data_IF_056261775744
#
_entry.id   IF_056261775744
#
_cell.length_a   1.000
_cell.length_b   1.000
_cell.length_c   1.000
_cell.angle_alpha   90.00
_cell.angle_beta   90.00
_cell.angle_gamma   90.00
#
_symmetry.space_group_name_H-M   'P 1'
#
loop_
_entity.id
_entity.type
_entity.pdbx_description
1 polymer ?
#
# COMPACT_ATOMS: atom_id res chain seq x y z
N UNK A 1 9.82 28.73 30.56
CA UNK A 1 10.89 27.70 30.36
C UNK A 1 10.90 27.34 29.43
N UNK A 2 11.93 27.68 28.50
CA UNK A 2 12.17 26.93 26.32
C UNK A 2 11.99 25.78 26.20
N UNK A 3 10.44 25.49 26.00
CA UNK A 3 9.95 23.89 25.18
C UNK A 3 11.23 23.19 24.25
N UNK A 4 12.43 22.42 25.30
CA UNK A 4 12.73 21.79 24.04
C UNK A 4 12.20 20.48 23.92
N UNK A 5 11.80 20.39 22.49
CA UNK A 5 10.78 19.22 21.65
C UNK A 5 12.69 18.23 21.38
N UNK A 6 12.34 17.18 22.50
CA UNK A 6 12.95 15.71 22.78
C UNK A 6 12.61 15.51 21.79
N UNK A 7 12.61 14.15 20.45
CA UNK A 7 12.37 12.98 20.26
C UNK A 7 12.83 12.01 21.48
N UNK A 8 11.98 11.03 21.29
CA UNK A 8 11.67 10.19 22.40
C UNK A 8 12.82 9.74 22.53
N UNK A 9 14.26 9.78 22.20
CA UNK A 9 15.45 9.08 22.27
C UNK A 9 16.39 10.01 21.46
N UNK A 10 17.59 10.68 22.64
CA UNK A 10 18.63 11.38 22.48
C UNK A 10 19.73 10.57 21.33
N UNK A 11 19.33 9.32 20.90
CA UNK A 11 20.34 9.12 19.75
C UNK A 11 20.03 9.17 18.18
N UNK A 12 18.46 9.66 18.29
CA UNK A 12 18.34 10.32 17.12
C UNK A 12 17.92 11.93 16.62
N UNK A 13 18.76 11.61 15.18
CA UNK A 13 18.99 13.11 14.70
C UNK A 13 17.08 13.95 14.89
N UNK A 14 17.68 15.00 15.45
CA UNK A 14 16.51 16.23 16.11
C UNK A 14 15.33 16.80 14.81
N UNK A 15 14.17 16.62 14.91
CA UNK A 15 13.11 17.71 13.90
C UNK A 15 14.01 19.08 13.57
N UNK A 16 14.95 18.72 12.02
CA UNK A 16 15.66 19.40 11.55
C UNK A 16 14.64 21.24 11.26
N UNK A 17 16.37 22.05 11.90
CA UNK A 17 15.55 23.02 11.51
C UNK A 17 14.94 23.49 10.59
N UNK A 18 13.62 24.10 10.91
CA UNK A 18 12.34 24.27 9.95
C UNK A 18 11.72 23.50 9.44
N UNK A 19 11.54 21.85 9.70
CA UNK A 19 10.97 21.14 9.38
C UNK A 19 9.30 21.16 10.12
N UNK A 20 8.61 21.07 9.22
CA UNK A 20 7.40 20.51 9.70
C UNK A 20 7.05 19.64 10.39
N UNK A 21 6.06 19.36 11.25
CA UNK A 21 5.44 18.82 12.00
C UNK A 21 4.11 18.43 12.38
N UNK A 22 3.41 17.52 12.92
CA UNK A 22 2.58 17.21 13.79
C UNK A 22 2.54 16.50 14.75
N UNK A 23 1.62 16.29 15.83
CA UNK A 23 1.61 16.03 16.69
C UNK A 23 -0.23 14.96 16.95
N UNK A 24 -0.42 14.32 16.97
CA UNK A 24 -1.31 13.22 16.76
C UNK A 24 -1.69 12.32 18.08
N UNK A 25 -2.68 11.45 18.23
CA UNK A 25 -2.45 10.37 19.14
C UNK A 25 -2.90 10.57 20.77
N UNK A 26 -3.46 11.85 21.13
CA UNK A 26 -3.96 12.23 22.48
C UNK A 26 -5.60 12.42 22.68
N UNK A 27 -6.44 12.23 23.50
CA UNK A 27 -7.93 12.21 23.30
C UNK A 27 -7.87 14.01 23.51
N UNK A 28 -7.13 14.74 24.18
CA UNK A 28 -7.34 15.97 23.93
C UNK A 28 -6.93 16.89 22.58
N UNK A 29 -6.75 15.89 21.01
CA UNK A 29 -6.60 16.56 20.08
C UNK A 29 -7.62 16.17 19.04
N UNK A 30 -8.59 15.89 20.39
CA UNK A 30 -9.81 15.18 19.12
C UNK A 30 -10.93 16.47 19.30
N UNK A 31 -10.64 17.19 18.27
CA UNK A 31 -11.53 18.60 18.60
C UNK A 31 -12.12 19.05 17.22
N UNK A 32 -12.47 18.31 16.07
CA UNK A 32 -13.09 18.27 14.82
C UNK A 32 -13.91 17.06 14.63
N UNK A 33 -14.92 17.57 13.44
CA UNK A 33 -15.50 16.32 13.03
C UNK A 33 -15.07 15.33 12.11
N UNK A 34 -15.02 14.06 12.25
CA UNK A 34 -14.44 13.19 11.37
C UNK A 34 -12.91 12.59 12.29
N UNK A 35 -12.65 12.88 13.04
CA UNK A 35 -11.42 12.87 13.91
C UNK A 35 -11.67 11.17 15.05
N UNK A 36 -10.86 10.44 15.69
CA UNK A 36 -11.22 9.40 16.24
C UNK A 36 -9.61 9.36 17.25
N UNK A 37 -9.74 8.70 18.33
CA UNK A 37 -9.07 8.63 19.18
C UNK A 37 -8.94 7.09 20.04
N UNK A 38 -8.52 6.30 20.28
CA UNK A 38 -8.20 5.04 20.66
C UNK A 38 -7.47 4.86 22.07
N UNK A 39 -8.21 4.69 23.26
CA UNK A 39 -7.62 4.22 24.24
C UNK A 39 -7.12 2.65 24.24
N UNK A 40 -5.66 2.48 23.78
CA UNK A 40 -5.04 1.43 23.98
C UNK A 40 -5.18 0.49 25.63
N UNK A 41 -5.37 1.10 26.52
CA UNK A 41 -4.90 1.03 27.83
C UNK A 41 -6.71 0.44 28.62
N UNK A 42 -8.01 0.83 28.14
CA UNK A 42 -9.12 0.90 28.46
C UNK A 42 -9.99 0.62 27.11
N UNK A 43 -9.22 0.08 26.19
CA UNK A 43 -9.53 -0.94 24.63
C UNK A 43 -11.17 0.43 24.86
N UNK A 44 -10.99 1.84 24.70
CA UNK A 44 -11.92 2.58 23.98
C UNK A 44 -11.98 2.94 22.63
N UNK A 45 -12.67 3.38 21.96
CA UNK A 45 -12.97 4.04 20.53
C UNK A 45 -13.42 5.43 20.98
N UNK A 46 -13.07 6.62 20.93
CA UNK A 46 -13.59 7.74 20.72
C UNK A 46 -13.49 8.29 19.69
N UNK A 47 -14.47 8.80 19.15
CA UNK A 47 -14.77 9.44 17.91
C UNK A 47 -15.86 10.70 17.71
N UNK A 48 -15.26 11.19 17.16
CA UNK A 48 -15.96 12.56 16.98
C UNK A 48 -17.04 12.69 15.27
N UNK A 49 -18.06 12.21 15.12
CA UNK A 49 -18.60 11.77 14.53
C UNK A 49 -18.77 13.23 13.45
N UNK A 50 -19.28 13.22 12.09
CA UNK A 50 -20.15 14.22 11.83
C UNK A 50 -21.63 15.23 12.16
N UNK A 51 -21.76 16.37 12.01
CA UNK A 51 -22.92 16.75 12.90
C UNK A 51 -24.57 16.37 12.63
N UNK A 52 -24.04 15.87 10.79
CA UNK A 52 -25.17 15.30 10.04
C UNK A 52 -25.17 13.97 9.76
N UNK A 53 -23.96 12.98 10.67
CA UNK A 53 -24.12 11.70 10.28
C UNK A 53 -24.97 10.90 11.51
N UNK A 54 -25.66 9.94 11.17
CA UNK A 54 -26.09 8.99 12.57
C UNK A 54 -25.00 7.89 12.84
N UNK A 55 -25.06 7.81 14.07
CA UNK A 55 -24.50 6.42 14.68
C UNK A 55 -24.58 4.95 13.72
N UNK A 56 -25.62 4.80 13.03
CA UNK A 56 -26.10 3.49 12.37
C UNK A 56 -25.64 4.09 11.04
N UNK A 57 -25.18 4.71 10.65
CA UNK A 57 -24.06 5.44 9.14
C UNK A 57 -22.86 5.45 9.33
N UNK A 58 -22.26 4.67 10.78
CA UNK A 58 -21.01 4.78 10.93
C UNK A 58 -20.57 3.32 11.21
N UNK A 59 -19.79 2.31 9.73
CA UNK A 59 -19.39 1.34 10.22
C UNK A 59 -17.51 1.67 10.85
N UNK A 60 -17.05 0.90 11.62
CA UNK A 60 -16.39 0.64 11.99
C UNK A 60 -15.54 -0.26 11.75
N UNK A 61 -14.07 -0.55 10.76
CA UNK A 61 -13.36 -1.41 10.54
C UNK A 61 -12.18 -1.52 11.43
N UNK A 62 -12.15 -2.66 11.63
CA UNK A 62 -10.25 -2.48 12.58
C UNK A 62 -9.45 -3.52 11.92
N UNK A 63 -8.18 -3.76 12.08
CA UNK A 63 -7.60 -4.89 11.94
C UNK A 63 -7.38 -6.27 12.68
N UNK A 64 -8.97 -6.60 12.47
CA UNK A 64 -8.91 -7.90 12.41
C UNK A 64 -7.89 -8.86 11.57
N UNK A 65 -7.31 -9.93 11.79
CA UNK A 65 -6.62 -10.81 11.59
C UNK A 65 -6.97 -11.32 10.42
N UNK A 66 -8.09 -11.38 9.85
CA UNK A 66 -8.45 -12.12 8.72
C UNK A 66 -8.99 -10.87 7.38
N UNK A 67 -8.58 -9.48 8.04
CA UNK A 67 -8.17 -8.28 6.74
C UNK A 67 -6.96 -8.08 6.45
N UNK A 68 -5.96 -8.87 6.82
CA UNK A 68 -4.24 -8.28 6.87
C UNK A 68 -4.24 -8.66 5.13
N UNK A 69 -4.96 -9.60 4.24
CA UNK A 69 -4.49 -9.97 3.43
C UNK A 69 -5.95 -10.23 2.58
N UNK A 70 -6.53 -9.59 1.50
CA UNK A 70 -7.39 -9.93 0.99
C UNK A 70 -7.24 -10.84 -0.13
N UNK A 71 -6.25 -10.30 -1.15
CA UNK A 71 -5.89 -11.56 -1.67
C UNK A 71 -4.32 -11.93 -2.26
N UNK A 72 -3.89 -13.46 -1.60
CA UNK A 72 -2.96 -13.89 -1.60
C UNK A 72 -2.68 -14.56 -3.02
N UNK A 73 -2.23 -14.34 -3.90
CA UNK A 73 -1.84 -14.86 -5.28
C UNK A 73 -0.50 -15.91 -5.65
N UNK A 74 0.28 -16.13 -4.15
CA UNK A 74 1.18 -17.37 -4.41
C UNK A 74 0.46 -18.17 -5.31
N UNK A 75 1.16 -18.79 -6.46
CA UNK A 75 0.66 -20.21 -7.25
C UNK A 75 -0.51 -19.84 -8.06
N UNK A 76 -1.17 -18.70 -7.60
CA UNK A 76 -2.67 -18.47 -8.45
C UNK A 76 -2.22 -17.67 -10.04
N UNK A 77 -2.80 -18.63 -10.84
CA UNK A 77 -2.27 -18.13 -12.22
C UNK A 77 -3.95 -18.45 -13.31
N UNK A 78 -4.11 -17.56 -13.96
CA UNK A 78 -5.05 -17.71 -14.99
C UNK A 78 -6.43 -16.85 -14.44
N UNK A 79 -6.62 -15.87 -13.50
CA UNK A 79 -7.81 -15.79 -12.88
C UNK A 79 -8.08 -14.22 -13.54
N UNK A 80 -9.14 -13.85 -13.22
CA UNK A 80 -9.62 -12.76 -13.61
C UNK A 80 -10.42 -12.60 -12.52
N UNK A 81 -10.51 -10.56 -12.46
CA UNK A 81 -11.36 -10.01 -11.68
C UNK A 81 -11.91 -9.25 -12.21
N UNK A 82 -13.17 -8.69 -12.13
CA UNK A 82 -14.13 -7.64 -13.06
C UNK A 82 -14.85 -7.04 -12.59
N UNK A 83 -14.74 -5.47 -12.09
CA UNK A 83 -16.03 -4.92 -11.38
C UNK A 83 -16.26 -4.94 -10.27
N UNK A 84 -14.93 -5.51 -9.55
CA UNK A 84 -15.41 -5.83 -7.84
C UNK A 84 -14.58 -4.27 -6.89
N UNK A 85 -15.14 -3.91 -5.61
CA UNK A 85 -14.47 -3.54 -5.07
C UNK A 85 -13.51 -3.97 -4.10
N UNK A 86 -12.63 -3.47 -3.83
CA UNK A 86 -11.77 -4.43 -2.42
C UNK A 86 -11.13 -3.45 -1.56
N UNK A 87 -11.90 -3.74 -0.38
CA UNK A 87 -11.83 -2.19 0.62
C UNK A 87 -11.86 -3.03 1.86
N UNK A 88 -11.17 -2.07 2.89
CA UNK A 88 -10.62 -2.80 4.11
C UNK A 88 -9.91 -3.81 4.81
N UNK A 89 -8.83 -3.89 3.49
CA UNK A 89 -7.58 -4.87 4.03
C UNK A 89 -6.48 -3.80 4.06
N UNK A 90 -5.42 -4.43 5.27
CA UNK A 90 -4.11 -3.94 5.29
C UNK A 90 -3.21 -3.97 3.69
N UNK A 91 -3.45 -4.96 2.90
CA UNK A 91 -3.11 -5.36 1.65
C UNK A 91 -4.16 -5.98 1.22
N UNK A 92 -4.59 -5.23 -0.22
CA UNK A 92 -5.38 -5.52 -0.63
C UNK A 92 -4.89 -6.98 -2.11
N UNK A 93 -4.13 -7.00 -2.34
CA UNK A 93 -3.15 -7.78 -3.25
C UNK A 93 -1.79 -8.38 -3.17
N UNK A 94 -2.13 -9.90 -2.58
CA UNK A 94 0.13 -9.91 -2.46
C UNK A 94 0.75 -10.80 -3.05
N UNK A 95 1.95 -10.98 -3.52
CA UNK A 95 3.08 -12.10 -3.83
C UNK A 95 4.13 -11.55 -2.91
N UNK A 96 4.11 -12.64 -1.81
CA UNK A 96 5.47 -12.24 -1.53
C UNK A 96 6.76 -12.63 -1.82
N UNK A 97 7.95 -12.11 -0.99
CA UNK A 97 9.29 -12.16 -1.76
C UNK A 97 10.16 -13.84 -1.16
N UNK A 98 9.51 -14.69 -2.11
CA UNK A 98 9.67 -16.14 -2.21
C UNK A 98 9.81 -16.40 -3.16
N UNK A 99 11.05 -18.00 -3.59
CA UNK A 99 11.08 -18.54 -4.63
C UNK A 99 9.44 -19.28 -5.30
N UNK A 100 8.94 -20.13 -3.75
CA UNK A 100 8.43 -20.66 -4.45
C UNK A 100 7.18 -20.60 -5.37
N UNK A 101 6.22 -20.91 -6.17
CA UNK A 101 4.93 -20.84 -6.79
C UNK A 101 4.87 -19.44 -7.56
N UNK A 102 5.75 -19.08 -8.75
CA UNK A 102 5.23 -17.95 -9.13
C UNK A 102 3.61 -18.02 -9.74
N UNK A 103 2.88 -16.83 -9.80
CA UNK A 103 1.84 -16.55 -10.69
C UNK A 103 1.92 -15.74 -11.93
N UNK A 104 0.95 -16.34 -12.74
CA UNK A 104 0.66 -16.02 -13.73
C UNK A 104 -0.50 -15.61 -14.45
N UNK A 105 -0.36 -14.51 -15.59
CA UNK A 105 -1.49 -14.63 -16.36
C UNK A 105 -2.70 -14.26 -15.42
N UNK A 106 -2.44 -13.14 -14.81
CA UNK A 106 -3.79 -12.63 -13.72
C UNK A 106 -4.17 -11.18 -14.09
N UNK A 107 -5.58 -11.21 -14.38
CA UNK A 107 -6.37 -9.74 -14.83
C UNK A 107 -7.22 -8.78 -14.07
N UNK A 108 -7.23 -7.56 -13.88
CA UNK A 108 -7.87 -7.08 -12.87
C UNK A 108 -8.56 -5.50 -14.15
N UNK A 109 -9.78 -5.98 -14.19
CA UNK A 109 -10.49 -4.76 -14.85
C UNK A 109 -11.37 -4.24 -14.49
N UNK A 110 -11.42 -3.10 -14.54
CA UNK A 110 -12.69 -2.54 -13.96
C UNK A 110 -12.89 -2.33 -12.64
N UNK A 111 -12.07 -2.49 -11.57
CA UNK A 111 -12.08 -3.22 -10.46
C UNK A 111 -11.56 -1.37 -9.64
N UNK A 112 -11.90 -1.37 -8.46
CA UNK A 112 -11.68 -0.15 -7.58
C UNK A 112 -11.15 -0.79 -5.92
N UNK A 113 -10.07 -0.48 -5.79
CA UNK A 113 -9.20 -0.71 -4.89
C UNK A 113 -9.08 0.23 -4.06
N UNK A 114 -9.99 0.43 -2.50
CA UNK A 114 -9.58 1.43 -1.55
C UNK A 114 -9.16 1.21 -0.57
N UNK A 115 -9.44 2.58 0.39
CA UNK A 115 -9.48 1.96 1.64
C UNK A 115 -8.55 0.93 2.74
N UNK A 116 -7.16 1.20 2.46
CA UNK A 116 -6.33 0.02 2.61
C UNK A 116 -4.75 0.74 2.98
N UNK A 117 -3.80 -0.09 3.46
CA UNK A 117 -2.39 0.53 3.60
C UNK A 117 -1.67 0.07 2.47
N UNK A 118 -1.93 -0.71 1.64
CA UNK A 118 -1.13 -1.00 0.37
C UNK A 118 -2.59 -1.70 -0.57
N UNK A 119 -2.49 -1.48 -1.83
CA UNK A 119 -3.00 -2.28 -2.93
C UNK A 119 -2.76 -3.19 -3.54
N UNK A 120 -1.52 -3.50 -4.01
CA UNK A 120 -0.92 -4.54 -4.66
C UNK A 120 1.07 -4.40 -3.66
N UNK A 121 0.94 -5.42 -3.07
CA UNK A 121 2.52 -5.97 -3.28
C UNK A 121 2.73 -7.13 -3.68
N UNK A 122 4.13 -6.77 -5.13
CA UNK A 122 4.28 -8.16 -6.05
C UNK A 122 6.38 -7.95 -5.58
N UNK A 123 6.27 -8.98 -4.94
CA UNK A 123 7.66 -9.26 -4.33
C UNK A 123 8.15 -10.81 -5.10
N UNK A 124 9.28 -10.78 -5.73
CA UNK A 124 9.73 -12.62 -5.75
C UNK A 124 11.40 -12.60 -5.53
N UNK A 125 11.62 -13.33 -4.80
CA UNK A 125 13.34 -13.78 -5.18
C UNK A 125 13.27 -14.42 -6.52
N UNK A 126 14.54 -14.12 -6.87
CA UNK A 126 15.04 -15.28 -8.29
C UNK A 126 15.34 -16.60 -7.78
N UNK A 127 14.95 -17.23 -9.00
CA UNK A 127 15.17 -18.80 -8.43
C UNK A 127 16.18 -19.02 -9.34
N UNK A 128 17.55 -18.93 -9.12
CA UNK A 128 18.92 -19.35 -9.98
C UNK A 128 18.75 -20.72 -10.30
N UNK A 129 17.89 -21.44 -10.00
CA UNK A 129 17.79 -23.17 -10.32
C UNK A 129 16.97 -23.53 -11.54
N UNK A 130 15.74 -22.29 -11.24
CA UNK A 130 14.99 -22.20 -11.86
C UNK A 130 14.35 -21.31 -12.85
N UNK A 131 15.30 -20.49 -13.78
CA UNK A 131 15.27 -19.11 -14.07
C UNK A 131 14.59 -18.57 -14.79
N UNK A 132 13.20 -19.97 -15.85
CA UNK A 132 12.12 -19.42 -16.31
C UNK A 132 10.61 -19.11 -15.55
N UNK A 133 10.96 -19.44 -14.02
CA UNK A 133 9.87 -19.12 -13.48
C UNK A 133 9.67 -17.50 -12.40
N UNK A 134 8.70 -17.21 -13.11
CA UNK A 134 8.61 -15.42 -12.92
C UNK A 134 7.30 -15.55 -12.58
N UNK A 135 7.15 -14.29 -11.72
CA UNK A 135 5.40 -13.66 -11.56
C UNK A 135 5.30 -12.85 -13.32
N UNK A 136 4.68 -13.31 -13.75
CA UNK A 136 4.24 -12.64 -15.33
C UNK A 136 2.73 -13.06 -15.79
N UNK A 137 3.04 -11.68 -16.72
CA UNK A 137 1.66 -11.34 -17.49
C UNK A 137 0.15 -10.89 -16.67
N UNK A 138 0.70 -10.20 -15.78
CA UNK A 138 -0.44 -9.32 -15.17
C UNK A 138 -0.93 -8.06 -15.78
N UNK A 139 -2.37 -8.27 -15.46
CA UNK A 139 -2.99 -6.99 -16.40
C UNK A 139 -3.88 -6.12 -15.22
N UNK A 140 -3.59 -4.64 -15.50
CA UNK A 140 -4.42 -3.90 -14.33
C UNK A 140 -4.99 -2.98 -15.31
N UNK A 141 -6.70 -2.85 -15.69
CA UNK A 141 -6.87 -1.65 -16.70
C UNK A 141 -8.33 -1.50 -16.40
N UNK A 142 -8.31 -0.10 -16.51
CA UNK A 142 -9.82 0.81 -16.32
C UNK A 142 -9.73 0.71 -14.84
N UNK A 143 -9.40 -0.04 -13.60
CA UNK A 143 -9.15 0.22 -12.38
C UNK A 143 -8.84 1.81 -11.60
N UNK A 144 -9.47 1.71 -10.26
CA UNK A 144 -9.40 3.13 -9.60
C UNK A 144 -8.82 2.84 -8.52
N UNK A 145 -7.92 3.36 -7.97
CA UNK A 145 -7.25 3.54 -6.67
C UNK A 145 -7.30 4.34 -5.41
N UNK A 146 -7.65 4.21 -4.97
CA UNK A 146 -8.29 5.68 -3.78
C UNK A 146 -7.91 4.94 -2.73
N UNK A 147 -7.75 6.27 -1.79
CA UNK A 147 -7.17 6.06 -0.12
C UNK A 147 -6.49 4.85 0.14
N UNK A 148 -5.14 5.10 -0.26
CA UNK A 148 -4.23 4.00 0.40
C UNK A 148 -3.25 5.03 1.25
N UNK A 149 -2.79 4.50 2.38
CA UNK A 149 -1.92 4.94 3.19
C UNK A 149 -0.86 4.99 2.58
N UNK A 150 -0.58 3.99 2.03
CA UNK A 150 1.40 3.82 1.55
C UNK A 150 1.39 3.87 0.25
N UNK A 151 1.36 2.65 -0.20
CA UNK A 151 1.47 2.44 -2.19
C UNK A 151 0.55 1.84 -2.90
N UNK A 152 -0.18 2.30 -3.71
CA UNK A 152 -1.09 1.60 -4.63
C UNK A 152 -0.58 0.43 -5.35
N UNK A 153 0.86 0.58 -5.57
CA UNK A 153 1.20 -0.45 -6.67
C UNK A 153 2.40 -0.33 -5.77
N UNK A 154 3.26 -1.50 -5.20
CA UNK A 154 4.34 -1.85 -4.86
C UNK A 154 4.96 -3.04 -5.43
N UNK A 155 6.11 -3.00 -6.41
CA UNK A 155 6.96 -4.35 -7.27
C UNK A 155 7.89 -3.84 -7.27
N UNK A 156 8.56 -5.15 -5.88
CA UNK A 156 10.13 -5.15 -5.77
C UNK A 156 10.54 -6.50 -6.21
N UNK A 157 11.77 -6.61 -7.32
CA UNK A 157 12.57 -7.98 -7.40
C UNK A 157 13.61 -7.67 -6.63
N UNK A 158 14.06 -7.43 -5.84
CA UNK A 158 15.23 -7.13 -5.36
C UNK A 158 16.60 -8.47 -5.49
N UNK A 159 16.79 -9.37 -5.86
CA UNK A 159 17.86 -10.17 -6.27
C UNK A 159 17.98 -9.59 -7.96
N UNK A 160 17.39 -8.30 -8.36
CA UNK A 160 18.02 -7.81 -9.75
C UNK A 160 17.52 -9.01 -10.96
N UNK A 161 18.15 -9.28 -11.78
CA UNK A 161 18.18 -9.46 -12.91
C UNK A 161 18.82 -10.98 -13.18
N UNK A 162 17.63 -12.01 -13.73
CA UNK A 162 18.51 -13.41 -14.31
C UNK A 162 19.35 -13.16 -14.86
N UNK A 163 20.86 -13.79 -14.85
CA UNK A 163 22.27 -13.57 -15.01
C UNK A 163 22.37 -14.56 -16.85
N UNK A 164 21.60 -15.25 -16.65
CA UNK A 164 21.86 -16.00 -18.34
C UNK A 164 20.65 -15.33 -19.17
N UNK A 165 19.76 -14.33 -18.79
CA UNK A 165 18.38 -14.09 -19.57
C UNK A 165 18.32 -12.45 -19.25
N UNK A 166 19.10 -11.86 -18.42
CA UNK A 166 19.27 -10.56 -18.17
C UNK A 166 17.53 -9.94 -17.93
N UNK A 167 16.00 -11.09 -17.31
CA UNK A 167 15.09 -10.52 -17.21
C UNK A 167 14.78 -10.49 -15.56
N UNK A 168 13.95 -9.93 -15.16
CA UNK A 168 13.63 -9.89 -13.75
C UNK A 168 12.93 -11.55 -13.02
N UNK A 169 12.68 -11.74 -12.06
CA UNK A 169 11.80 -12.60 -11.31
C UNK A 169 10.08 -11.81 -11.46
N UNK A 170 10.33 -10.24 -11.80
CA UNK A 170 8.42 -9.89 -12.07
C UNK A 170 8.87 -9.43 -13.12
N UNK A 171 8.12 -9.69 -14.26
CA UNK A 171 7.87 -9.55 -15.65
C UNK A 171 6.78 -9.05 -16.54
N UNK A 172 6.78 -8.61 -17.23
CA UNK A 172 5.32 -8.41 -18.41
C UNK A 172 4.15 -7.94 -17.47
N UNK A 173 4.34 -6.66 -16.65
CA UNK A 173 3.16 -6.12 -16.34
C UNK A 173 3.01 -5.10 -16.88
N UNK A 174 0.90 -4.94 -17.21
CA UNK A 174 0.51 -3.90 -17.89
C UNK A 174 -0.25 -2.96 -17.26
N UNK A 175 -0.59 -1.63 -16.91
CA UNK A 175 -1.00 -0.93 -16.44
C UNK A 175 -2.02 0.51 -17.32
N UNK A 176 -2.95 -0.03 -17.53
CA UNK A 176 -3.81 0.82 -19.03
C UNK A 176 -4.93 1.14 -18.30
N UNK A 177 -4.87 2.87 -18.72
CA UNK A 177 -6.10 3.45 -18.52
C UNK A 177 -6.92 3.14 -16.41
N UNK A 178 -5.98 3.20 -15.32
CA UNK A 178 -6.09 3.52 -14.32
C UNK A 178 -6.32 4.48 -13.99
N UNK A 179 -6.67 5.13 -13.05
CA UNK A 179 -6.91 6.25 -11.98
C UNK A 179 -6.33 5.79 -10.32
N UNK A 180 -5.60 7.02 -9.89
CA UNK A 180 -5.06 6.98 -8.91
C UNK A 180 -4.88 8.15 -8.05
N UNK A 181 -5.45 8.31 -6.67
CA UNK A 181 -5.99 10.06 -6.33
C UNK A 181 -6.10 9.20 -4.51
N UNK A 182 -5.91 10.15 -3.88
CA UNK A 182 -5.56 10.01 -2.37
C UNK A 182 -4.77 9.15 -1.75
N UNK A 183 -3.54 8.98 -2.70
CA UNK A 183 -2.56 8.24 -2.02
C UNK A 183 -1.47 8.75 -1.32
N UNK A 184 -0.91 7.72 -0.13
CA UNK A 184 0.18 8.26 1.20
C UNK A 184 0.11 9.22 1.51
N UNK A 185 -1.26 9.84 1.76
CA UNK A 185 -1.75 10.96 2.59
C UNK A 185 -1.46 10.44 4.36
N UNK A 186 -1.59 9.25 4.70
CA UNK A 186 -1.70 8.62 6.34
C UNK A 186 -0.59 7.86 6.61
N UNK A 187 0.58 8.29 5.77
CA UNK A 187 2.07 7.39 5.87
C UNK A 187 2.66 7.33 7.16
N UNK A 188 2.78 6.14 7.82
CA UNK A 188 3.21 5.73 8.72
C UNK A 188 4.49 5.59 9.07
N UNK A 189 5.44 5.90 8.14
CA UNK A 189 6.63 5.27 7.80
C UNK A 189 7.97 6.15 7.86
N UNK A 190 8.05 7.77 8.55
CA UNK A 190 9.13 8.19 8.13
C UNK A 190 10.43 7.98 8.28
N UNK A 191 10.30 6.68 9.24
CA UNK A 191 12.07 6.34 9.57
C UNK A 191 12.51 5.22 8.77
N UNK A 192 12.15 4.75 7.87
CA UNK A 192 13.10 4.10 7.04
C UNK A 192 14.12 4.48 6.60
N UNK A 193 15.20 4.56 6.85
CA UNK A 193 16.97 5.63 6.32
C UNK A 193 17.23 5.28 4.98
N UNK A 194 16.01 4.68 4.48
CA UNK A 194 16.18 4.20 2.67
C UNK A 194 14.83 4.64 1.89
N UNK A 195 13.91 4.58 2.75
CA UNK A 195 12.55 5.07 1.90
C UNK A 195 12.18 6.64 1.38
N UNK A 196 12.04 6.64 0.25
CA UNK A 196 10.61 7.38 -0.39
C UNK A 196 10.07 8.27 0.22
N UNK A 197 9.38 9.12 0.45
CA UNK A 197 7.71 9.42 0.51
C UNK A 197 7.04 8.21 -0.43
N UNK A 198 5.60 7.72 0.22
CA UNK A 198 4.89 6.98 -1.08
C UNK A 198 4.52 7.15 -2.00
N UNK A 199 4.46 6.66 -2.72
CA UNK A 199 4.41 6.73 -4.49
C UNK A 199 3.11 6.33 -4.72
N UNK A 200 1.93 6.81 -5.52
CA UNK A 200 0.93 6.05 -6.30
C UNK A 200 1.53 4.74 -6.95
N UNK A 201 2.47 4.90 -7.32
CA UNK A 201 3.34 3.54 -8.09
C UNK A 201 5.18 3.35 -7.79
N UNK A 202 5.37 2.30 -7.50
CA UNK A 202 6.51 2.35 -6.69
C UNK A 202 7.21 0.78 -7.66
N UNK A 203 7.83 0.67 -8.79
CA UNK A 203 8.72 0.20 -9.42
C UNK A 203 9.75 -0.58 -9.58
N UNK A 204 10.69 -1.38 -8.85
CA UNK A 204 11.57 -1.46 -8.35
C UNK A 204 12.10 -3.01 -9.16
N UNK A 205 12.95 -2.99 -10.23
CA UNK A 205 13.71 -4.34 -11.06
C UNK A 205 13.05 -5.36 -11.30
N UNK A 206 11.71 -4.80 -11.89
CA UNK A 206 10.80 -5.33 -12.72
C UNK A 206 11.25 -5.38 -14.54
N UNK A 207 11.11 -5.81 -15.09
CA UNK A 207 11.16 -5.56 -16.55
C UNK A 207 9.89 -5.88 -17.23
N UNK A 208 9.87 -5.31 -18.61
CA UNK A 208 8.67 -5.09 -19.54
C UNK A 208 7.34 -4.78 -18.79
N UNK A 209 7.54 -3.66 -18.28
CA UNK A 209 6.35 -2.99 -17.45
C UNK A 209 6.17 -1.89 -18.53
N UNK A 210 5.26 -2.05 -19.04
CA UNK A 210 4.07 -0.87 -19.56
C UNK A 210 2.79 -0.19 -19.20
N UNK A 211 2.80 1.11 -18.52
CA UNK A 211 2.33 1.72 -18.12
C UNK A 211 1.75 2.67 -18.73
N UNK A 212 0.85 3.20 -19.37
CA UNK A 212 0.05 3.90 -20.66
C UNK A 212 -1.34 4.25 -20.28
N UNK A 213 -1.88 5.66 -20.45
CA UNK A 213 -2.43 6.15 -20.14
C UNK A 213 -3.42 6.28 -19.06
N UNK A 214 -2.89 5.99 -17.44
CA UNK A 214 -2.87 6.41 -16.53
C UNK A 214 -3.23 7.66 -16.34
N UNK A 215 -4.22 8.00 -14.76
CA UNK A 215 -4.14 9.42 -14.36
C UNK A 215 -3.61 8.98 -12.92
N UNK A 216 -2.40 9.92 -12.52
CA UNK A 216 -2.03 10.05 -11.17
C UNK A 216 -2.39 11.48 -10.59
N UNK A 217 -3.19 11.67 -9.90
CA UNK A 217 -4.14 13.21 -9.02
C UNK A 217 -3.00 13.37 -7.68
N UNK A 218 -2.89 14.32 -7.35
CA UNK A 218 -2.38 14.79 -5.77
C UNK A 218 -3.28 15.99 -5.85
N UNK A 219 -4.29 15.62 -5.03
CA UNK A 219 -5.42 15.55 -4.52
C UNK A 219 -5.45 15.31 -2.97
#
# INVERSE_FOLDING_TARGET
SDGRFYGRDPTFPGIRAYAHYYVSNKLSFLDSPGEYWFDETSNLLYVWKSDDAEWSDIEISTDATDQEIGLDMVGKSYIEWEGLTFSFFYQIVREPFTIANPSEHNTFNNCRFHSSAFGIKLQRKLDSSQPWKKTRHWSFTKNEWSSIDEEAVWIKAPDGRDPDNGESSIRNLYFFNNSFHHIGFAYECPYAVAKHAPAAVHICYATNVTFIYNTIEIV
#
